data_IF_036235931438
#
_entry.id   IF_036235931438
#
_cell.length_a   1.000
_cell.length_b   1.000
_cell.length_c   1.000
_cell.angle_alpha   90.00
_cell.angle_beta   90.00
_cell.angle_gamma   90.00
#
_symmetry.space_group_name_H-M   'P 1'
#
loop_
_entity.id
_entity.type
_entity.pdbx_description
1 polymer ?
#
# COMPACT_ATOMS: atom_id res chain seq x y z
N UNK A 1 -3.31 81.90 -35.23
CA UNK A 1 -2.65 81.55 -36.77
C UNK A 1 -2.55 79.76 -36.13
N UNK A 2 -3.02 78.83 -37.56
CA UNK A 2 -3.18 77.13 -37.55
C UNK A 2 -3.69 76.82 -36.06
N UNK A 3 -5.22 76.35 -36.09
CA UNK A 3 -5.45 74.98 -36.66
C UNK A 3 -5.07 73.48 -36.34
N UNK A 4 -5.05 72.63 -35.40
CA UNK A 4 -5.39 71.00 -35.41
C UNK A 4 -6.46 70.85 -34.67
N UNK A 5 -7.65 70.06 -34.34
CA UNK A 5 -8.14 69.12 -35.36
C UNK A 5 -7.48 68.22 -34.84
N UNK A 6 -7.74 66.75 -34.13
CA UNK A 6 -9.14 66.53 -34.47
C UNK A 6 -9.38 65.66 -33.11
N UNK A 7 -10.93 65.73 -32.33
CA UNK A 7 -12.03 64.44 -32.40
C UNK A 7 -11.50 63.58 -31.23
N UNK A 8 -12.50 63.54 -30.27
CA UNK A 8 -13.68 63.37 -30.00
C UNK A 8 -14.22 63.15 -28.71
N UNK A 9 -15.32 63.35 -28.22
CA UNK A 9 -16.01 62.94 -27.03
C UNK A 9 -15.97 61.43 -26.26
N UNK A 10 -15.86 61.13 -25.24
CA UNK A 10 -16.96 61.61 -24.26
C UNK A 10 -16.97 61.08 -22.88
N UNK A 11 -17.38 61.63 -22.15
CA UNK A 11 -17.59 60.97 -20.36
C UNK A 11 -18.90 61.01 -20.21
N UNK A 12 -19.55 59.60 -20.22
CA UNK A 12 -20.34 59.08 -18.88
C UNK A 12 -20.31 57.82 -18.79
N UNK A 13 -20.33 57.00 -17.87
CA UNK A 13 -21.01 55.82 -17.46
C UNK A 13 -20.16 54.23 -17.71
N UNK A 14 -19.73 53.98 -17.04
CA UNK A 14 -19.56 52.10 -17.07
C UNK A 14 -19.00 51.53 -15.92
N UNK A 15 -20.08 50.64 -15.36
CA UNK A 15 -19.40 50.11 -14.30
C UNK A 15 -18.21 49.44 -13.93
N UNK A 16 -17.75 49.49 -12.94
CA UNK A 16 -16.19 48.83 -12.53
C UNK A 16 -16.71 47.53 -12.31
N UNK A 17 -16.93 46.33 -13.17
CA UNK A 17 -16.55 45.34 -13.15
C UNK A 17 -15.01 44.85 -12.91
N UNK A 18 -15.13 44.79 -11.23
CA UNK A 18 -13.53 43.72 -10.39
C UNK A 18 -13.47 42.96 -10.56
N UNK A 19 -13.08 42.52 -11.76
CA UNK A 19 -12.63 41.19 -11.98
C UNK A 19 -11.42 40.81 -10.75
N UNK A 20 -11.54 40.58 -9.36
CA UNK A 20 -10.43 40.34 -8.58
C UNK A 20 -9.24 38.91 -8.81
N UNK A 21 -8.70 39.07 -9.51
CA UNK A 21 -7.55 38.04 -9.50
C UNK A 21 -7.26 37.49 -7.87
N UNK A 22 -7.78 35.99 -7.47
CA UNK A 22 -7.21 35.58 -6.31
C UNK A 22 -6.00 36.10 -6.07
N UNK A 23 -5.24 36.58 -5.17
CA UNK A 23 -3.61 36.22 -4.78
C UNK A 23 -3.53 35.21 -4.37
N UNK A 24 -3.15 34.30 -4.38
CA UNK A 24 -2.65 33.05 -4.13
C UNK A 24 -2.21 32.78 -2.10
N UNK A 25 -3.25 32.60 -1.60
CA UNK A 25 -3.38 32.59 0.20
C UNK A 25 -2.63 31.68 0.25
N UNK A 26 -1.73 31.74 1.30
CA UNK A 26 -0.82 30.82 2.35
C UNK A 26 -1.85 30.05 2.87
N UNK A 27 -2.56 28.78 2.57
CA UNK A 27 -3.51 27.77 2.97
C UNK A 27 -2.84 27.54 4.41
N UNK A 28 -3.35 27.76 5.62
CA UNK A 28 -3.35 27.60 6.97
C UNK A 28 -3.17 26.07 6.89
N UNK A 29 -1.67 25.64 7.42
CA UNK A 29 -1.54 24.55 7.47
C UNK A 29 -2.19 23.53 8.49
N UNK A 30 -2.70 22.46 8.05
CA UNK A 30 -3.71 21.82 8.19
C UNK A 30 -3.19 21.44 10.40
N UNK A 31 -3.95 21.90 10.75
CA UNK A 31 -3.81 21.70 12.51
C UNK A 31 -3.87 19.89 12.38
N UNK A 32 -3.01 19.40 11.73
CA UNK A 32 -3.02 17.98 12.34
C UNK A 32 -2.75 17.62 13.23
N UNK A 33 -3.19 16.84 14.51
CA UNK A 33 -3.11 16.57 16.06
C UNK A 33 -2.46 15.43 16.22
N UNK A 34 -2.24 14.52 15.16
CA UNK A 34 -2.07 13.03 15.18
C UNK A 34 -0.30 13.12 15.70
N UNK A 35 0.70 11.97 16.46
CA UNK A 35 1.43 11.71 16.75
C UNK A 35 1.98 10.82 15.63
N UNK A 36 3.28 11.03 15.13
CA UNK A 36 3.89 9.91 13.82
C UNK A 36 4.96 9.66 14.80
N UNK A 37 5.33 8.19 15.01
CA UNK A 37 6.19 7.28 15.62
C UNK A 37 6.99 6.70 14.66
N UNK A 38 8.03 6.30 14.75
CA UNK A 38 9.01 5.33 13.73
C UNK A 38 9.12 4.40 14.62
N UNK A 39 8.16 3.56 13.81
CA UNK A 39 8.31 1.92 13.97
C UNK A 39 9.67 0.99 14.61
N UNK A 40 9.91 -0.03 15.15
CA UNK A 40 10.98 -0.67 14.91
C UNK A 40 11.69 -1.50 14.15
N UNK A 41 12.93 -0.80 13.79
CA UNK A 41 13.73 -1.75 12.51
C UNK A 41 13.02 -3.38 12.58
N UNK A 42 12.95 -4.33 13.34
CA UNK A 42 12.51 -5.61 13.13
C UNK A 42 10.98 -5.29 12.71
N UNK A 43 10.02 -4.28 12.69
CA UNK A 43 9.01 -4.07 12.47
C UNK A 43 8.99 -3.30 10.79
N UNK A 44 10.02 -2.85 10.81
CA UNK A 44 9.99 -2.12 8.92
C UNK A 44 10.59 -3.42 8.50
N UNK A 45 11.49 -4.41 8.46
CA UNK A 45 11.80 -5.26 7.66
C UNK A 45 10.45 -6.74 7.58
N UNK A 46 9.70 -5.83 8.45
CA UNK A 46 8.36 -7.40 7.79
C UNK A 46 7.58 -6.34 7.14
N UNK A 47 7.45 -5.07 7.54
CA UNK A 47 6.10 -4.43 6.69
C UNK A 47 6.37 -3.85 5.14
N UNK A 48 7.76 -3.77 5.20
CA UNK A 48 8.10 -2.57 4.15
C UNK A 48 8.51 -3.49 2.95
N UNK A 49 8.29 -2.89 1.59
CA UNK A 49 9.14 -3.95 0.95
C UNK A 49 10.93 -3.64 0.91
N UNK A 50 11.28 -4.79 0.05
CA UNK A 50 12.79 -4.50 0.47
C UNK A 50 13.45 -3.00 -0.28
N UNK A 51 13.03 -2.44 -1.54
CA UNK A 51 13.15 -0.98 -1.84
C UNK A 51 12.51 -0.24 -0.72
N UNK A 52 11.72 0.09 -0.58
CA UNK A 52 11.34 0.91 0.29
C UNK A 52 11.48 0.78 1.67
N UNK A 53 12.47 0.02 2.17
CA UNK A 53 13.31 -0.43 3.16
C UNK A 53 14.84 0.27 3.48
N UNK A 54 15.49 -0.21 1.86
CA UNK A 54 16.56 0.11 1.31
C UNK A 54 16.71 1.82 1.52
N UNK A 55 15.37 2.61 0.55
CA UNK A 55 15.33 3.75 -0.04
C UNK A 55 15.27 4.59 1.92
N UNK A 56 14.31 3.77 2.22
CA UNK A 56 13.87 4.83 3.81
C UNK A 56 14.79 4.80 4.60
N UNK A 57 15.54 3.21 5.16
CA UNK A 57 16.58 3.72 5.98
C UNK A 57 17.82 3.39 6.00
N UNK A 58 18.20 2.98 4.46
CA UNK A 58 19.38 3.01 4.35
C UNK A 58 19.87 4.35 3.14
N UNK A 59 18.75 4.79 2.86
CA UNK A 59 19.44 5.52 2.11
C UNK A 59 19.62 5.82 0.78
N UNK A 60 19.13 4.40 0.19
CA UNK A 60 19.22 4.17 -1.75
C UNK A 60 18.17 4.98 -2.07
N UNK A 61 18.41 5.18 -3.84
CA UNK A 61 17.97 5.78 -4.15
C UNK A 61 17.47 4.91 -5.40
N UNK A 62 16.00 4.76 -5.28
CA UNK A 62 14.94 4.07 -6.55
C UNK A 62 15.12 4.23 -8.33
N UNK A 63 15.05 3.43 -9.12
CA UNK A 63 15.55 3.85 -10.34
C UNK A 63 14.48 4.67 -11.17
N UNK A 64 14.85 5.75 -12.00
CA UNK A 64 13.81 6.69 -12.52
C UNK A 64 12.74 5.75 -13.45
N UNK A 65 11.91 6.84 -13.21
CA UNK A 65 10.68 5.81 -14.95
C UNK A 65 10.38 4.78 -14.18
N UNK A 66 10.89 3.64 -13.35
CA UNK A 66 10.36 2.44 -12.89
C UNK A 66 10.02 2.59 -11.10
N UNK A 67 9.15 3.34 -11.17
CA UNK A 67 8.65 3.55 -9.84
C UNK A 67 7.45 3.76 -9.61
N UNK A 68 6.38 3.71 -8.35
CA UNK A 68 5.00 3.76 -8.68
C UNK A 68 4.80 5.58 -8.99
N UNK A 69 5.38 6.56 -8.71
CA UNK A 69 4.34 8.08 -8.56
C UNK A 69 4.93 8.67 -9.73
N UNK A 70 6.16 8.52 -10.38
CA UNK A 70 6.73 9.92 -11.21
C UNK A 70 5.37 9.99 -12.39
N UNK A 71 4.74 8.91 -12.76
CA UNK A 71 3.77 9.52 -13.90
C UNK A 71 2.03 9.70 -13.21
N UNK A 72 2.13 9.48 -11.83
CA UNK A 72 0.91 9.81 -10.93
C UNK A 72 0.46 11.04 -10.76
N UNK A 73 -0.96 11.20 -11.61
CA UNK A 73 -1.48 12.47 -11.32
C UNK A 73 -2.78 12.48 -10.60
N UNK A 74 -3.53 11.68 -9.41
CA UNK A 74 -4.57 11.46 -9.15
C UNK A 74 -4.57 12.79 -7.75
N UNK A 75 -5.61 13.57 -7.32
CA UNK A 75 -5.85 14.27 -6.44
C UNK A 75 -5.44 13.41 -5.24
N UNK A 76 -5.21 13.88 -4.69
CA UNK A 76 -4.31 13.13 -3.17
C UNK A 76 -3.02 13.61 -2.59
N UNK A 77 -2.78 13.35 -0.77
CA UNK A 77 -2.18 13.16 -0.41
C UNK A 77 -0.63 11.71 -0.33
N UNK A 78 0.43 12.10 -0.40
CA UNK A 78 1.62 11.66 -0.53
C UNK A 78 2.25 11.37 1.49
N UNK A 79 1.63 10.79 1.84
CA UNK A 79 2.18 10.50 3.47
C UNK A 79 3.75 9.27 3.27
N UNK A 80 4.15 9.61 4.23
CA UNK A 80 5.66 8.80 4.70
C UNK A 80 5.19 6.97 4.62
N UNK A 81 5.61 6.79 3.74
CA UNK A 81 5.65 5.27 3.72
C UNK A 81 5.64 4.51 5.43
N UNK A 82 6.52 5.33 5.75
CA UNK A 82 6.81 4.01 7.48
C UNK A 82 6.24 4.44 8.75
N UNK A 83 5.60 6.10 8.78
CA UNK A 83 4.95 6.59 10.00
C UNK A 83 3.39 6.87 9.29
N UNK A 84 2.97 7.15 8.47
CA UNK A 84 2.11 7.55 7.49
C UNK A 84 1.78 9.37 7.49
N UNK A 85 2.93 9.82 7.62
CA UNK A 85 3.16 11.09 8.13
C UNK A 85 2.86 11.87 6.89
N UNK A 86 2.20 12.77 6.73
CA UNK A 86 1.93 13.61 5.76
C UNK A 86 2.53 14.18 5.32
N UNK A 87 3.78 14.33 3.90
CA UNK A 87 4.41 15.05 3.44
C UNK A 87 4.12 15.78 2.46
N UNK A 88 3.61 15.20 1.53
CA UNK A 88 3.28 15.98 -0.50
C UNK A 88 1.76 16.16 -0.55
N UNK A 89 1.72 17.08 -1.42
CA UNK A 89 0.39 17.41 -1.71
C UNK A 89 0.20 16.76 -2.98
N UNK A 90 -0.26 15.95 -4.22
CA UNK A 90 -0.78 15.99 -5.79
C UNK A 90 -0.46 17.48 -6.32
N UNK A 91 -1.43 18.95 -5.39
CA UNK A 91 -1.26 20.30 -5.78
C UNK A 91 -0.09 20.75 -6.28
N UNK A 92 0.71 19.93 -5.37
CA UNK A 92 2.32 20.86 -5.49
C UNK A 92 3.11 19.73 -6.53
N UNK A 93 2.66 18.72 -7.03
CA UNK A 93 2.96 17.83 -8.21
C UNK A 93 3.90 18.29 -9.15
N UNK A 94 4.62 17.67 -9.77
CA UNK A 94 4.95 18.34 -11.07
C UNK A 94 5.74 17.33 -11.68
N UNK A 95 5.65 17.74 -13.33
CA UNK A 95 6.40 16.52 -13.83
C UNK A 95 7.90 17.53 -14.10
N UNK A 96 8.56 17.18 -13.56
CA UNK A 96 10.53 17.57 -13.83
C UNK A 96 11.09 17.03 -15.06
N UNK A 97 10.78 15.95 -15.50
CA UNK A 97 11.14 15.09 -16.44
C UNK A 97 12.63 13.91 -16.01
N UNK A 98 12.58 13.76 -14.58
CA UNK A 98 13.85 13.41 -13.87
C UNK A 98 13.18 11.82 -13.82
N UNK A 99 12.14 11.53 -13.88
CA UNK A 99 11.69 10.31 -13.54
C UNK A 99 11.15 10.09 -12.29
N UNK A 100 11.25 10.62 -11.44
CA UNK A 100 10.97 10.83 -9.58
C UNK A 100 10.05 11.85 -9.52
N UNK A 101 8.56 11.17 -9.02
CA UNK A 101 7.74 12.46 -8.28
C UNK A 101 8.58 13.56 -7.34
N UNK A 102 8.17 14.65 -8.27
CA UNK A 102 8.77 15.75 -7.92
C UNK A 102 7.85 16.82 -7.52
N UNK A 103 8.00 17.90 -6.65
CA UNK A 103 7.30 18.57 -5.36
C UNK A 103 7.59 20.36 -5.46
N UNK A 104 6.73 21.07 -5.66
CA UNK A 104 7.46 22.54 -5.22
C UNK A 104 7.48 22.73 -3.82
N UNK A 105 6.68 22.24 -2.63
CA UNK A 105 6.86 22.14 -1.70
C UNK A 105 6.12 21.05 -0.59
N UNK A 106 6.23 20.83 0.71
CA UNK A 106 5.97 19.86 1.24
C UNK A 106 4.63 20.61 1.74
N UNK A 107 3.67 19.92 2.59
CA UNK A 107 2.41 20.17 2.94
C UNK A 107 2.42 21.12 4.06
N UNK A 108 3.55 21.03 5.01
CA UNK A 108 4.59 21.70 6.20
C UNK A 108 5.79 21.93 6.29
N UNK A 109 6.21 22.73 6.10
CA UNK A 109 7.63 22.57 6.62
C UNK A 109 8.02 21.84 7.70
N UNK A 110 7.41 21.88 8.64
CA UNK A 110 7.25 21.21 9.98
C UNK A 110 7.51 20.17 10.51
N UNK A 111 7.44 19.24 9.28
CA UNK A 111 7.54 17.58 8.77
C UNK A 111 8.33 17.25 8.03
N UNK A 112 9.11 18.23 7.64
CA UNK A 112 10.61 17.58 7.44
C UNK A 112 12.16 18.26 7.29
N UNK A 113 12.99 17.31 7.19
CA UNK A 113 14.05 18.13 7.96
C UNK A 113 15.05 18.11 6.60
N UNK A 114 15.58 19.43 5.92
CA UNK A 114 16.56 19.01 5.46
C UNK A 114 18.17 19.32 5.85
N UNK A 115 18.73 18.14 5.07
CA UNK A 115 19.93 17.94 5.74
C UNK A 115 21.54 18.15 4.20
N UNK A 116 22.53 18.57 5.06
CA UNK A 116 23.52 18.49 3.75
C UNK A 116 23.82 17.08 3.76
N UNK A 117 24.27 16.92 3.10
CA UNK A 117 24.51 15.55 2.50
C UNK A 117 26.01 15.89 1.03
N UNK A 118 26.96 15.51 1.56
CA UNK A 118 28.05 15.30 1.04
C UNK A 118 28.57 13.70 0.28
N UNK A 119 27.61 12.97 0.31
CA UNK A 119 27.50 11.50 -0.68
C UNK A 119 28.33 12.19 -2.00
N UNK A 120 28.87 10.90 -2.50
CA UNK A 120 29.23 10.51 -3.86
C UNK A 120 29.94 12.09 -4.60
N UNK A 121 30.57 12.54 -3.70
CA UNK A 121 31.33 13.43 -4.29
C UNK A 121 31.02 14.92 -4.42
N UNK A 122 29.73 14.84 -4.32
CA UNK A 122 28.67 16.15 -4.22
C UNK A 122 28.43 16.65 -3.39
N UNK A 123 27.73 18.07 -3.68
CA UNK A 123 26.91 18.68 -2.29
C UNK A 123 25.30 19.24 -2.72
N UNK A 124 24.74 17.92 -1.82
CA UNK A 124 23.06 18.15 -1.75
C UNK A 124 22.50 18.14 -0.43
N UNK A 125 21.22 18.46 -0.90
CA UNK A 125 20.42 19.01 0.25
C UNK A 125 19.24 17.60 0.43
N UNK A 126 19.91 16.61 1.24
CA UNK A 126 18.77 15.52 1.37
C UNK A 126 17.45 15.95 2.28
N UNK A 127 16.72 15.67 2.16
CA UNK A 127 15.04 15.56 2.96
C UNK A 127 14.76 14.40 3.41
N UNK A 128 14.44 14.15 4.60
CA UNK A 128 13.81 13.50 5.32
C UNK A 128 12.90 13.72 5.90
N UNK A 129 11.68 12.53 6.45
CA UNK A 129 10.54 12.79 7.26
C UNK A 129 10.88 12.55 9.09
N UNK A 130 9.97 14.24 9.66
CA UNK A 130 10.89 14.24 10.56
C UNK A 130 10.51 13.44 11.54
N UNK A 131 9.42 12.45 11.62
CA UNK A 131 8.73 11.62 12.17
C UNK A 131 9.89 10.05 12.20
N UNK A 132 9.53 9.60 10.85
CA UNK A 132 10.09 8.48 10.63
C UNK A 132 11.75 8.31 10.36
N UNK A 133 12.30 9.81 10.72
CA UNK A 133 13.54 9.48 9.75
C UNK A 133 13.82 8.91 8.95
N UNK A 134 12.88 9.15 7.70
CA UNK A 134 12.73 8.71 6.43
C UNK A 134 13.56 8.90 5.26
N UNK A 135 14.56 8.73 4.85
CA UNK A 135 15.05 9.08 3.55
C UNK A 135 13.88 9.47 2.60
N UNK A 136 13.86 10.67 1.95
CA UNK A 136 12.98 10.60 0.98
C UNK A 136 13.23 10.94 -0.48
N UNK A 137 14.10 11.65 -0.59
CA UNK A 137 15.25 12.26 -1.52
C UNK A 137 16.07 13.45 -1.35
N UNK A 138 16.11 14.52 -2.61
CA UNK A 138 16.85 15.62 -2.46
C UNK A 138 15.83 16.47 -3.06
N UNK A 139 16.17 17.66 -2.39
CA UNK A 139 15.87 19.27 -2.51
C UNK A 139 16.68 20.18 -3.31
N UNK A 140 16.39 20.26 -4.73
CA UNK A 140 16.99 21.05 -5.61
C UNK A 140 17.08 22.86 -6.03
N UNK A 141 17.34 23.59 -5.89
CA UNK A 141 17.25 25.03 -6.84
C UNK A 141 16.82 24.95 -8.16
N UNK A 142 16.13 24.23 -8.77
CA UNK A 142 15.72 24.13 -10.02
C UNK A 142 14.39 24.13 -10.35
N UNK A 143 13.33 24.42 -9.27
CA UNK A 143 12.38 24.04 -9.67
C UNK A 143 11.12 24.84 -10.03
N UNK A 144 9.91 24.63 -10.54
CA UNK A 144 9.21 26.20 -10.69
C UNK A 144 8.98 27.29 -9.80
N UNK A 145 8.51 28.25 -10.17
CA UNK A 145 8.34 29.59 -9.48
C UNK A 145 6.65 29.24 -9.10
N UNK A 146 6.47 29.96 -8.41
CA UNK A 146 7.41 30.85 -7.34
C UNK A 146 8.31 30.40 -6.37
N UNK A 147 8.14 29.03 -5.68
CA UNK A 147 9.71 28.41 -4.37
C UNK A 147 10.80 28.69 -5.38
N UNK A 148 10.62 27.97 -6.48
CA UNK A 148 11.98 27.63 -7.29
C UNK A 148 12.70 26.49 -6.89
N UNK A 149 11.75 26.04 -5.51
CA UNK A 149 12.42 24.75 -5.02
C UNK A 149 11.72 23.19 -5.64
N UNK A 150 12.65 21.95 -5.88
CA UNK A 150 12.49 20.89 -6.48
C UNK A 150 12.51 19.80 -5.21
N UNK A 151 11.41 19.61 -4.75
CA UNK A 151 11.61 18.00 -3.87
C UNK A 151 11.29 17.01 -4.65
N UNK A 152 12.63 16.12 -5.36
CA UNK A 152 12.91 15.56 -5.97
C UNK A 152 12.61 13.77 -5.07
N UNK A 153 11.44 13.47 -4.90
CA UNK A 153 11.38 12.24 -4.19
C UNK A 153 11.35 10.59 -4.54
N UNK A 154 12.00 9.71 -3.95
CA UNK A 154 11.55 8.40 -4.24
C UNK A 154 9.82 7.87 -3.80
N UNK A 155 9.45 7.77 -4.40
CA UNK A 155 7.99 6.90 -4.54
C UNK A 155 8.40 5.56 -3.43
N UNK A 156 9.22 4.85 -3.43
CA UNK A 156 9.38 4.04 -2.39
C UNK A 156 9.34 4.38 -0.97
N UNK A 157 9.55 5.91 -0.81
CA UNK A 157 9.48 6.54 0.65
C UNK A 157 7.97 6.87 0.86
N UNK A 158 6.94 6.99 -0.39
CA UNK A 158 5.82 7.67 0.02
C UNK A 158 4.98 5.93 -0.41
N UNK A 159 3.72 6.95 0.56
CA UNK A 159 2.22 6.54 0.11
C UNK A 159 1.34 7.30 -0.23
N UNK A 160 0.80 7.21 -1.59
CA UNK A 160 -0.58 8.01 -1.76
C UNK A 160 -1.80 7.44 -1.06
N UNK A 161 -2.67 8.78 -0.52
CA UNK A 161 -4.40 8.79 -0.05
C UNK A 161 -4.82 9.46 -0.97
N UNK A 162 -6.11 9.03 -1.53
CA UNK A 162 -6.62 10.07 -2.81
C UNK A 162 -7.58 10.79 -2.02
N UNK A 163 -7.81 11.55 -2.72
CA UNK A 163 -8.55 13.09 -1.71
C UNK A 163 -9.92 12.58 -1.53
N UNK A 164 -10.51 11.36 -1.97
CA UNK A 164 -11.99 10.65 -1.82
C UNK A 164 -12.14 9.98 -0.39
N UNK A 165 -10.59 9.58 0.02
CA UNK A 165 -10.49 8.56 1.47
C UNK A 165 -9.44 9.64 2.49
N UNK A 166 -9.09 10.71 2.13
CA UNK A 166 -8.30 11.53 3.19
C UNK A 166 -9.06 11.19 4.65
N UNK A 167 -10.08 12.05 4.77
CA UNK A 167 -11.31 11.49 5.53
C UNK A 167 -11.13 10.02 6.32
N UNK A 168 -11.60 9.38 5.67
CA UNK A 168 -11.46 7.43 5.88
C UNK A 168 -10.49 7.27 6.44
N UNK A 169 -9.28 7.79 6.32
CA UNK A 169 -8.18 7.09 6.46
C UNK A 169 -7.14 8.10 7.61
N UNK A 170 -8.13 9.10 8.26
CA UNK A 170 -7.94 10.25 9.22
C UNK A 170 -6.72 11.22 8.83
N UNK A 171 -7.36 11.71 7.97
CA UNK A 171 -6.67 12.87 7.15
C UNK A 171 -7.68 13.82 6.76
N UNK A 172 -8.76 13.73 7.15
CA UNK A 172 -9.57 14.86 6.94
C UNK A 172 -9.50 16.08 7.07
N UNK A 173 -8.46 16.60 7.75
CA UNK A 173 -7.97 18.10 7.90
C UNK A 173 -7.10 18.63 6.67
N UNK A 174 -6.58 17.67 5.80
CA UNK A 174 -6.35 17.54 5.05
C UNK A 174 -6.96 18.05 3.90
N UNK A 175 -8.22 17.65 3.59
CA UNK A 175 -9.22 17.58 2.27
C UNK A 175 -9.18 19.78 1.96
N UNK A 176 -8.61 20.45 3.09
CA UNK A 176 -8.80 21.64 3.34
C UNK A 176 -8.21 22.18 1.92
N UNK A 177 -6.85 21.33 1.55
CA UNK A 177 -5.58 21.72 0.20
C UNK A 177 -6.41 21.30 -0.91
N UNK A 178 -7.85 20.81 -1.37
CA UNK A 178 -8.43 20.35 -2.45
C UNK A 178 -10.08 21.18 -2.47
N UNK A 179 -9.68 22.19 -1.70
CA UNK A 179 -10.77 22.86 -1.59
C UNK A 179 -11.97 22.08 -1.35
N UNK A 180 -12.20 20.86 -0.58
CA UNK A 180 -12.83 20.36 0.56
C UNK A 180 -13.00 20.19 2.00
N UNK A 181 -14.45 20.04 2.12
CA UNK A 181 -14.75 20.33 3.62
C UNK A 181 -14.71 18.83 4.36
N UNK A 182 -14.42 18.50 5.57
CA UNK A 182 -14.65 17.67 6.61
C UNK A 182 -16.48 17.10 6.35
N UNK A 183 -16.45 16.23 6.07
CA UNK A 183 -18.17 16.12 6.62
C UNK A 183 -18.46 15.84 7.36
N UNK A 184 -17.64 15.46 8.83
CA UNK A 184 -18.09 15.39 10.48
C UNK A 184 -17.09 16.62 10.91
N UNK A 185 -17.36 17.26 11.65
CA UNK A 185 -17.72 18.19 12.80
C UNK A 185 -16.82 17.74 14.05
N UNK A 186 -16.27 16.39 14.09
CA UNK A 186 -15.57 15.48 15.01
C UNK A 186 -14.97 14.43 14.74
N UNK A 187 -13.18 14.63 15.00
CA UNK A 187 -12.22 13.92 14.92
C UNK A 187 -12.82 13.00 15.84
N UNK A 188 -13.04 11.41 14.96
CA UNK A 188 -13.30 10.26 16.24
C UNK A 188 -11.62 10.40 17.06
N UNK A 189 -11.44 9.85 18.68
CA UNK A 189 -10.24 9.31 19.28
C UNK A 189 -10.53 8.01 18.35
N UNK A 190 -9.53 7.98 17.13
CA UNK A 190 -9.08 6.65 17.00
C UNK A 190 -7.97 5.98 17.67
N UNK A 191 -8.18 4.92 18.08
CA UNK A 191 -7.55 3.67 18.79
C UNK A 191 -6.19 3.48 17.88
N UNK A 192 -5.08 4.24 17.74
CA UNK A 192 -3.90 3.77 17.08
C UNK A 192 -3.97 2.24 16.39
N UNK A 193 -4.30 1.03 16.96
CA UNK A 193 -4.65 -0.43 16.78
C UNK A 193 -5.95 -0.35 15.82
N UNK A 194 -6.87 0.31 15.67
CA UNK A 194 -7.85 0.32 14.70
C UNK A 194 -7.11 1.39 13.49
N UNK A 195 -6.81 1.96 13.60
CA UNK A 195 -6.15 3.35 12.26
C UNK A 195 -5.07 2.73 11.35
N UNK A 196 -4.77 1.36 11.86
CA UNK A 196 -3.23 0.88 11.33
C UNK A 196 -4.09 0.01 9.95
N UNK A 197 -5.11 -0.84 10.25
CA UNK A 197 -6.51 -1.22 9.85
C UNK A 197 -7.34 -0.47 9.00
N UNK A 198 -7.40 0.48 9.20
CA UNK A 198 -8.94 1.40 8.28
C UNK A 198 -7.44 2.30 7.45
N UNK A 199 -6.12 2.33 7.13
CA UNK A 199 -5.43 3.18 6.25
C UNK A 199 -5.39 2.84 4.72
N UNK A 200 -6.07 2.23 4.14
CA UNK A 200 -5.67 2.19 2.93
C UNK A 200 -4.71 1.39 2.52
N UNK A 201 -3.76 0.50 3.16
CA UNK A 201 -2.83 -0.44 2.55
C UNK A 201 -3.74 -1.68 2.87
N UNK A 202 -3.22 -2.53 1.63
CA UNK A 202 -3.97 -3.93 1.92
C UNK A 202 -3.77 -4.41 2.54
N UNK A 203 -4.76 -5.89 3.03
CA UNK A 203 -4.56 -6.61 4.25
C UNK A 203 -3.99 -7.98 3.48
N UNK A 204 -3.08 -8.38 3.72
CA UNK A 204 -2.33 -9.63 3.31
C UNK A 204 -2.72 -11.00 3.84
N UNK A 205 -3.14 -11.96 3.18
CA UNK A 205 -3.65 -13.72 3.89
C UNK A 205 -2.20 -14.38 3.51
N UNK A 206 -2.40 -15.23 4.27
CA UNK A 206 -1.34 -16.83 3.68
C UNK A 206 -1.56 -17.79 3.86
N UNK A 207 -2.21 -18.31 2.78
CA UNK A 207 -3.54 -19.35 2.85
C UNK A 207 -2.75 -20.98 2.33
N UNK A 208 -2.62 -21.82 2.83
CA UNK A 208 -2.69 -22.95 2.45
C UNK A 208 -3.59 -24.38 2.15
N UNK A 209 -3.92 -25.02 1.17
CA UNK A 209 -4.84 -25.87 0.75
C UNK A 209 -4.77 -26.94 0.00
N UNK A 210 -3.57 -26.98 -0.30
CA UNK A 210 -2.74 -27.98 -1.33
C UNK A 210 -2.26 -27.29 -2.67
N UNK A 211 -2.04 -27.94 -3.97
CA UNK A 211 -1.27 -28.05 -4.76
C UNK A 211 -1.68 -26.62 -4.46
N UNK A 212 -0.81 -25.04 -4.68
CA UNK A 212 -0.72 -23.51 -4.52
C UNK A 212 -1.51 -23.33 -5.93
N UNK A 213 -0.73 -23.65 -7.23
CA UNK A 213 -1.00 -23.68 -8.48
C UNK A 213 -2.85 -23.14 -8.67
N UNK A 214 -4.17 -24.08 -8.37
CA UNK A 214 -4.93 -24.71 -8.14
C UNK A 214 -5.62 -23.58 -7.32
N UNK A 215 -5.21 -22.91 -6.09
CA UNK A 215 -5.17 -21.95 -4.96
C UNK A 215 -5.40 -20.36 -5.71
N UNK A 216 -3.62 -20.46 -6.42
CA UNK A 216 -3.63 -18.99 -6.88
C UNK A 216 -4.58 -18.57 -8.15
N UNK A 217 -4.92 -19.80 -9.47
CA UNK A 217 -5.99 -19.43 -9.95
C UNK A 217 -7.47 -19.02 -10.05
N UNK A 218 -7.62 -19.79 -8.80
CA UNK A 218 -9.48 -18.93 -7.79
C UNK A 218 -9.07 -18.01 -7.00
N UNK A 219 -8.21 -18.29 -6.24
CA UNK A 219 -7.91 -16.48 -5.04
C UNK A 219 -8.04 -15.57 -5.91
N UNK A 220 -7.00 -15.10 -7.14
CA UNK A 220 -6.94 -14.17 -7.83
C UNK A 220 -8.07 -13.83 -9.25
N UNK A 221 -9.38 -14.55 -8.74
CA UNK A 221 -10.51 -14.33 -9.61
C UNK A 221 -11.17 -13.73 -8.27
N UNK A 222 -10.69 -13.82 -7.30
CA UNK A 222 -11.99 -12.73 -6.09
C UNK A 222 -11.91 -11.72 -5.87
N UNK A 223 -13.21 -10.92 -6.28
CA UNK A 223 -13.19 -9.37 -6.14
C UNK A 223 -12.83 -8.93 -4.80
N UNK A 224 -11.89 -7.66 -4.83
CA UNK A 224 -11.17 -7.43 -3.92
C UNK A 224 -10.08 -7.85 -3.85
N UNK A 225 -9.59 -9.14 -4.15
CA UNK A 225 -8.19 -9.52 -4.23
C UNK A 225 -7.48 -8.38 -5.70
N UNK A 226 -5.75 -8.02 -4.80
CA UNK A 226 -5.26 -7.13 -5.69
C UNK A 226 -3.83 -7.67 -6.23
N UNK A 227 -3.59 -8.74 -5.21
CA UNK A 227 -2.31 -9.51 -6.54
C UNK A 227 -2.33 -10.91 -5.42
N UNK A 228 -1.77 -11.62 -5.58
CA UNK A 228 -0.88 -13.09 -5.73
C UNK A 228 0.36 -13.68 -5.88
N UNK A 229 0.61 -14.11 -4.72
CA UNK A 229 2.24 -14.74 -4.80
C UNK A 229 1.83 -16.31 -4.45
N UNK A 230 2.88 -17.41 -5.16
CA UNK A 230 3.05 -18.54 -4.51
C UNK A 230 4.18 -18.53 -3.85
N UNK A 231 4.29 -19.46 -3.25
CA UNK A 231 5.61 -19.71 -1.79
C UNK A 231 5.73 -21.05 -0.93
N UNK A 232 6.68 -20.81 -0.49
CA UNK A 232 6.48 -21.71 1.03
C UNK A 232 6.47 -21.11 2.40
N UNK A 233 6.03 -21.67 3.33
CA UNK A 233 5.89 -21.47 4.89
C UNK A 233 5.64 -22.50 5.70
N UNK A 234 5.88 -22.14 7.18
CA UNK A 234 5.41 -22.95 8.13
C UNK A 234 6.71 -23.86 8.01
N UNK A 235 7.78 -24.39 7.15
CA UNK A 235 8.67 -25.07 7.92
C UNK A 235 9.80 -24.56 8.44
N UNK A 236 10.99 -25.20 8.72
CA UNK A 236 12.02 -24.60 9.52
C UNK A 236 13.38 -24.60 8.41
N UNK A 237 13.47 -25.05 7.21
CA UNK A 237 14.36 -24.68 6.27
C UNK A 237 14.30 -23.36 5.61
N UNK A 238 15.77 -22.94 5.64
CA UNK A 238 15.83 -21.11 5.66
C UNK A 238 15.61 -21.29 3.87
N UNK A 239 15.21 -20.46 3.39
CA UNK A 239 14.75 -20.10 1.67
C UNK A 239 14.68 -21.72 1.06
N UNK A 240 13.51 -22.31 0.97
CA UNK A 240 13.63 -23.83 0.28
C UNK A 240 13.07 -23.41 -1.14
N UNK A 241 13.39 -24.13 -1.72
CA UNK A 241 13.45 -24.35 -3.32
C UNK A 241 11.73 -25.80 -3.29
N UNK A 242 11.58 -25.98 -4.18
CA UNK A 242 10.48 -26.77 -4.81
C UNK A 242 10.99 -27.99 -4.69
N UNK A 243 12.37 -28.73 -4.84
CA UNK A 243 12.17 -29.74 -4.63
C UNK A 243 12.60 -30.17 -3.42
N UNK A 244 13.06 -29.01 -2.40
CA UNK A 244 13.41 -29.55 -0.97
C UNK A 244 11.62 -29.65 -0.50
N UNK A 245 10.75 -28.82 -0.69
CA UNK A 245 9.51 -28.85 -0.12
C UNK A 245 8.58 -29.72 -0.52
N UNK A 246 8.77 -30.47 -1.61
CA UNK A 246 8.79 -31.58 -2.40
C UNK A 246 8.35 -33.05 -1.98
N UNK A 247 9.75 -32.94 -1.16
CA UNK A 247 10.23 -34.06 -0.47
C UNK A 247 9.82 -33.88 1.13
N UNK A 248 8.75 -33.45 1.23
CA UNK A 248 8.14 -32.92 3.00
C UNK A 248 8.75 -33.29 4.08
N UNK A 249 10.35 -33.20 3.64
CA UNK A 249 11.05 -32.64 5.17
C UNK A 249 11.10 -31.82 5.47
N UNK A 250 10.85 -30.71 4.54
CA UNK A 250 11.58 -29.39 5.65
C UNK A 250 10.00 -28.37 5.86
N UNK A 251 9.02 -29.59 6.26
CA UNK A 251 7.82 -28.75 7.06
C UNK A 251 7.10 -27.27 6.45
N UNK A 252 7.45 -27.39 4.79
CA UNK A 252 6.80 -26.12 4.68
C UNK A 252 5.35 -26.83 4.11
N UNK A 253 4.56 -25.65 4.11
CA UNK A 253 3.70 -25.50 3.43
C UNK A 253 3.96 -25.29 1.86
N UNK A 254 2.80 -25.68 0.85
CA UNK A 254 2.94 -24.69 -0.29
C UNK A 254 1.66 -23.88 -0.40
N UNK A 255 1.79 -22.34 -0.56
CA UNK A 255 1.23 -21.55 0.40
C UNK A 255 0.86 -19.87 -0.78
N UNK A 256 -0.17 -19.98 -0.81
CA UNK A 256 -0.38 -18.65 -1.29
C UNK A 256 -0.79 -16.91 -0.51
N UNK A 257 0.54 -16.06 -0.87
CA UNK A 257 0.17 -14.59 -0.58
C UNK A 257 -0.82 -14.14 -0.97
N UNK A 258 -1.87 -13.56 -0.59
CA UNK A 258 -2.83 -13.09 -0.99
C UNK A 258 -3.14 -11.60 -0.27
N UNK A 259 -2.89 -10.19 -1.37
CA UNK A 259 -2.86 -8.98 -1.04
C UNK A 259 -4.40 -8.77 -1.54
N UNK A 260 -5.32 -8.02 -0.66
CA UNK A 260 -6.74 -7.80 -0.73
C UNK A 260 -7.50 -6.27 -0.20
N UNK A 261 -7.96 -5.44 -1.03
CA UNK A 261 -8.67 -4.65 -0.40
C UNK A 261 -9.76 -4.47 0.40
N UNK A 262 -9.44 -4.84 2.07
CA UNK A 262 -10.19 -4.86 3.30
C UNK A 262 -11.81 -4.19 3.00
N UNK A 263 -12.14 -3.22 2.05
CA UNK A 263 -12.80 -2.65 1.69
C UNK A 263 -13.82 -3.39 0.51
N UNK A 264 -13.19 -4.00 0.20
CA UNK A 264 -14.00 -4.53 -1.19
C UNK A 264 -14.42 -6.58 -0.72
N UNK A 265 -13.35 -6.56 0.05
CA UNK A 265 -13.34 -7.90 0.92
C UNK A 265 -12.47 -8.12 2.30
N UNK A 266 -13.20 -8.73 2.82
CA UNK A 266 -12.87 -8.61 4.21
C UNK A 266 -11.76 -9.88 4.73
N UNK A 267 -10.80 -10.43 5.46
CA UNK A 267 -10.48 -11.76 5.58
C UNK A 267 -11.55 -12.32 6.58
N UNK A 268 -12.54 -12.63 6.99
CA UNK A 268 -13.31 -13.51 7.01
C UNK A 268 -14.22 -14.08 6.04
N UNK A 269 -15.12 -13.14 5.42
CA UNK A 269 -15.41 -13.24 3.44
C UNK A 269 -14.07 -14.12 2.71
N UNK A 270 -13.31 -14.03 2.78
CA UNK A 270 -11.91 -14.31 1.96
C UNK A 270 -11.89 -16.09 2.75
N UNK A 271 -11.80 -16.25 3.90
CA UNK A 271 -11.69 -17.34 4.51
C UNK A 271 -13.48 -18.52 4.46
N UNK A 272 -14.25 -17.75 4.79
CA UNK A 272 -15.49 -18.49 4.80
C UNK A 272 -16.23 -18.63 3.49
N UNK A 273 -16.22 -17.71 2.80
CA UNK A 273 -17.10 -17.81 1.08
C UNK A 273 -15.84 -18.47 0.21
N UNK A 274 -14.75 -18.53 0.52
CA UNK A 274 -14.04 -18.71 -0.70
C UNK A 274 -12.80 -20.02 0.00
N UNK A 275 -12.11 -19.45 0.55
CA UNK A 275 -11.08 -20.42 1.33
C UNK A 275 -11.37 -22.32 1.99
N UNK A 276 -12.33 -21.97 2.14
CA UNK A 276 -13.21 -23.28 3.24
C UNK A 276 -13.61 -23.75 2.18
N UNK A 277 -14.21 -23.54 0.46
CA UNK A 277 -14.95 -23.55 -0.41
C UNK A 277 -14.05 -24.38 -1.66
N UNK A 278 -13.21 -24.26 -1.73
CA UNK A 278 -12.13 -23.77 -2.67
C UNK A 278 -11.02 -25.31 -2.52
N UNK A 279 -11.42 -25.89 -1.46
CA UNK A 279 -9.90 -27.25 -1.16
C UNK A 279 -10.89 -28.03 0.08
N UNK A 280 -10.49 -29.25 0.14
CA UNK A 280 -11.09 -30.58 1.43
C UNK A 280 -10.22 -29.87 2.33
N UNK A 281 -10.94 -29.37 3.46
CA UNK A 281 -10.47 -28.72 4.86
C UNK A 281 -10.03 -29.89 5.12
N UNK A 282 -10.81 -31.24 5.25
CA UNK A 282 -11.15 -32.86 6.56
C UNK A 282 -9.94 -33.09 6.35
N UNK A 283 -9.13 -33.00 5.13
CA UNK A 283 -8.18 -34.42 4.78
C UNK A 283 -6.71 -33.74 5.02
N UNK A 284 -6.05 -34.28 6.58
CA UNK A 284 -4.90 -34.10 7.12
C UNK A 284 -3.45 -34.48 5.89
N UNK A 285 -3.00 -33.62 5.56
CA UNK A 285 -1.89 -33.56 4.70
C UNK A 285 -1.82 -34.34 3.67
N UNK A 286 -3.14 -34.14 3.11
CA UNK A 286 -3.31 -34.54 1.58
C UNK A 286 -4.60 -32.99 0.88
N UNK A 287 -4.46 -32.91 -0.28
CA UNK A 287 -5.42 -32.29 -1.11
C UNK A 287 -5.67 -33.22 -2.49
N UNK A 288 -7.17 -33.65 -2.63
CA UNK A 288 -7.09 -34.50 -3.58
C UNK A 288 -6.05 -35.39 -4.03
N UNK A 289 -5.52 -35.61 -5.19
CA UNK A 289 -4.36 -36.25 -5.32
C UNK A 289 -2.75 -36.13 -4.92
N UNK A 290 -2.79 -34.98 -4.58
CA UNK A 290 -1.74 -34.59 -3.70
C UNK A 290 -1.47 -34.77 -2.05
N UNK A 291 -0.53 -35.30 -1.88
CA UNK A 291 -0.17 -36.42 -0.65
C UNK A 291 0.83 -35.73 -0.13
N UNK A 292 0.88 -35.33 1.09
CA UNK A 292 1.88 -34.78 1.94
C UNK A 292 2.04 -33.23 3.08
N UNK A 293 3.01 -33.46 3.91
CA UNK A 293 2.33 -32.36 4.86
C UNK A 293 2.65 -30.88 3.87
N UNK A 294 3.36 -30.93 2.96
CA UNK A 294 3.14 -29.68 2.31
C UNK A 294 1.69 -29.17 1.55
N UNK A 295 0.82 -30.26 1.17
CA UNK A 295 -0.63 -30.01 0.79
C UNK A 295 -1.25 -29.68 2.33
N UNK A 296 -0.70 -29.96 3.10
CA UNK A 296 -2.03 -29.56 4.22
C UNK A 296 -2.69 -28.05 4.34
N UNK A 297 -4.22 -28.32 4.91
CA UNK A 297 -4.91 -26.87 5.29
C UNK A 297 -4.39 -26.25 5.96
N UNK A 298 -3.89 -25.13 6.38
CA UNK A 298 -3.11 -24.64 7.33
C UNK A 298 -3.95 -22.42 6.90
N UNK A 299 -3.84 -21.86 7.94
CA UNK A 299 -3.64 -20.69 7.96
C UNK A 299 -2.31 -19.84 8.49
N UNK A 300 -1.28 -19.04 7.78
CA UNK A 300 -0.66 -18.54 8.63
C UNK A 300 -0.77 -17.07 9.09
N UNK A 301 -1.39 -17.08 9.94
CA UNK A 301 -1.68 -15.64 10.62
C UNK A 301 -0.46 -14.41 10.66
N UNK A 302 -1.20 -13.28 10.17
CA UNK A 302 -0.23 -12.37 10.82
C UNK A 302 -0.19 -11.63 11.86
N UNK A 303 -1.58 -11.23 12.46
CA UNK A 303 -2.09 -10.56 13.26
C UNK A 303 -3.29 -11.52 14.49
N UNK A 304 -2.90 -10.78 15.72
CA UNK A 304 -4.18 -10.91 16.63
C UNK A 304 -5.33 -11.23 15.76
N UNK A 305 -6.00 -10.45 15.27
CA UNK A 305 -6.61 -9.78 14.90
C UNK A 305 -7.23 -11.52 13.31
N UNK A 306 -6.59 -11.64 13.04
CA UNK A 306 -6.58 -12.84 11.77
C UNK A 306 -6.62 -13.92 12.66
N UNK A 307 -6.01 -14.23 13.77
CA UNK A 307 -6.12 -14.93 14.70
C UNK A 307 -7.81 -15.15 14.98
N UNK A 308 -7.94 -15.24 15.37
CA UNK A 308 -9.23 -14.49 16.03
C UNK A 308 -10.34 -14.68 15.04
N UNK A 309 -10.29 -14.01 14.13
CA UNK A 309 -11.32 -14.13 13.02
C UNK A 309 -11.22 -15.49 12.11
N UNK A 310 -9.97 -16.64 11.76
CA UNK A 310 -9.48 -17.45 11.50
C UNK A 310 -9.91 -18.51 12.23
N UNK A 311 -9.70 -18.85 13.85
CA UNK A 311 -10.96 -19.57 14.97
C UNK A 311 -12.34 -19.20 14.75
N UNK A 312 -13.02 -18.72 15.02
CA UNK A 312 -14.06 -17.98 14.49
C UNK A 312 -14.74 -18.78 13.52
N UNK A 313 -14.30 -18.09 12.32
CA UNK A 313 -14.59 -19.31 11.06
C UNK A 313 -14.12 -20.38 10.47
N UNK A 314 -13.40 -21.32 11.33
CA UNK A 314 -12.71 -22.26 11.36
C UNK A 314 -14.46 -22.81 12.34
N UNK A 315 -14.13 -22.63 13.23
CA UNK A 315 -15.62 -22.84 13.86
C UNK A 315 -16.92 -23.18 13.48
N UNK A 316 -17.35 -22.29 12.78
CA UNK A 316 -18.79 -22.11 12.05
C UNK A 316 -18.51 -23.10 11.34
N UNK A 317 -17.72 -23.08 10.43
CA UNK A 317 -17.38 -23.97 9.06
C UNK A 317 -17.79 -25.10 9.72
N UNK A 318 -16.29 -25.83 10.62
CA UNK A 318 -16.55 -26.97 11.38
C UNK A 318 -18.84 -27.33 11.75
N UNK A 319 -18.57 -26.29 12.47
CA UNK A 319 -20.66 -26.48 12.93
C UNK A 319 -21.33 -26.42 11.90
N UNK A 320 -21.55 -25.93 10.62
CA UNK A 320 -22.32 -25.61 9.21
C UNK A 320 -22.71 -27.77 8.83
N UNK A 321 -22.37 -28.29 9.30
CA UNK A 321 -22.41 -29.54 8.87
C UNK A 321 -22.53 -29.68 7.56
N UNK A 322 -21.61 -28.97 6.59
CA UNK A 322 -21.23 -28.62 5.36
C UNK A 322 -19.66 -29.65 4.73
N UNK A 323 -19.46 -30.05 5.65
CA UNK A 323 -17.81 -31.13 5.63
C UNK A 323 -18.53 -32.11 6.49
N UNK A 324 -18.12 -33.28 5.60
CA UNK A 324 -19.20 -34.31 6.18
C UNK A 324 -18.05 -34.86 7.48
N UNK A 325 -16.80 -34.42 7.90
CA UNK A 325 -15.48 -34.88 8.33
C UNK A 325 -15.10 -33.77 8.91
N UNK A 326 -14.41 -33.53 10.23
CA UNK A 326 -14.24 -32.48 11.42
C UNK A 326 -13.16 -31.84 10.53
N UNK A 327 -12.99 -30.79 10.66
CA UNK A 327 -11.91 -29.48 9.58
C UNK A 327 -10.50 -29.69 10.41
N UNK A 328 -9.58 -30.08 9.83
CA UNK A 328 -8.35 -29.98 10.42
C UNK A 328 -7.67 -28.65 10.14
N UNK A 329 -8.20 -27.70 9.45
CA UNK A 329 -7.36 -26.70 9.15
C UNK A 329 -6.29 -26.01 10.05
N UNK A 330 -5.20 -26.17 10.13
CA UNK A 330 -4.20 -25.60 11.18
C UNK A 330 -4.52 -23.90 11.56
N UNK A 331 -4.09 -23.72 12.07
CA UNK A 331 -3.90 -22.18 12.49
C UNK A 331 -3.03 -21.45 13.31
N UNK A 332 -1.94 -20.82 12.55
CA UNK A 332 -0.47 -21.12 13.26
C UNK A 332 0.08 -19.89 12.74
N UNK A 333 0.53 -19.08 13.50
CA UNK A 333 1.25 -17.89 13.52
C UNK A 333 2.48 -17.85 12.55
N UNK A 334 2.18 -16.39 11.23
CA UNK A 334 3.07 -17.09 9.88
C UNK A 334 4.70 -16.58 10.68
N UNK A 335 5.32 -17.33 10.40
CA UNK A 335 6.89 -17.24 9.79
C UNK A 335 7.03 -16.85 8.57
N UNK A 336 8.70 -16.85 8.09
CA UNK A 336 9.14 -16.33 6.90
C UNK A 336 8.08 -16.87 5.81
N UNK A 337 7.84 -16.19 4.85
CA UNK A 337 7.28 -16.55 3.27
C UNK A 337 8.66 -16.27 2.14
N UNK A 338 8.56 -17.82 1.52
CA UNK A 338 9.53 -17.73 0.61
C UNK A 338 9.25 -18.05 -0.58
N UNK A 339 9.31 -16.67 -1.61
CA UNK A 339 8.44 -16.90 -2.90
C UNK A 339 8.84 -17.99 -3.45
N UNK A 340 8.16 -18.96 -4.33
CA UNK A 340 8.58 -20.09 -5.24
C UNK A 340 9.09 -19.64 -6.65
N UNK A 341 9.48 -20.06 -7.17
CA UNK A 341 10.12 -20.15 -8.46
C UNK A 341 9.37 -19.67 -9.41
N UNK A 342 9.75 -19.09 -10.18
CA UNK A 342 8.78 -17.54 -11.52
C UNK A 342 8.23 -18.75 -12.61
N UNK A 343 8.88 -19.78 -12.27
CA UNK A 343 7.51 -20.77 -13.19
C UNK A 343 6.70 -21.08 -12.35
N UNK A 344 6.66 -21.44 -11.21
CA UNK A 344 5.53 -21.54 -10.62
C UNK A 344 4.24 -20.09 -10.41
N UNK A 345 4.81 -19.17 -10.44
CA UNK A 345 4.03 -17.79 -10.33
C UNK A 345 2.95 -17.88 -11.47
N UNK A 346 1.78 -17.59 -11.40
CA UNK A 346 0.73 -17.71 -12.23
C UNK A 346 0.31 -18.87 -13.66
N UNK A 347 1.13 -20.16 -13.02
CA UNK A 347 1.24 -21.00 -13.66
C UNK A 347 -0.23 -21.27 -14.45
N UNK A 348 -0.77 -21.40 -13.96
CA UNK A 348 -2.47 -22.12 -14.97
C UNK A 348 -2.68 -20.90 -15.32
N UNK A 349 -2.44 -19.33 -15.66
CA UNK A 349 -2.70 -18.58 -16.68
C UNK A 349 -1.65 -18.71 -17.55
N UNK A 350 -0.32 -18.99 -17.25
CA UNK A 350 0.91 -19.45 -18.49
C UNK A 350 0.20 -21.18 -19.02
N UNK A 351 -0.13 -21.73 -18.24
CA UNK A 351 -0.80 -23.19 -18.98
C UNK A 351 -2.13 -23.11 -18.54
N UNK A 352 -3.36 -22.88 -19.62
CA UNK A 352 -4.48 -22.78 -19.35
C UNK A 352 -4.86 -24.14 -19.20
N UNK A 353 -6.02 -25.04 -18.55
CA UNK A 353 -5.68 -26.60 -18.92
C UNK A 353 -4.48 -27.41 -18.50
N UNK A 354 -3.76 -26.62 -17.18
CA UNK A 354 -2.89 -27.09 -16.14
C UNK A 354 -3.50 -27.67 -15.40
N UNK A 355 -2.46 -28.66 -15.01
CA UNK A 355 -2.94 -29.93 -13.37
C UNK A 355 -3.49 -28.75 -12.75
N UNK A 356 -4.86 -28.89 -12.41
CA UNK A 356 -5.41 -28.21 -10.71
C UNK A 356 -6.70 -29.45 -9.83
N UNK A 357 -6.22 -29.56 -8.68
CA UNK A 357 -7.81 -30.42 -7.95
C UNK A 357 -8.64 -29.84 -7.51
N UNK A 358 -8.06 -28.01 -7.73
CA UNK A 358 -9.16 -26.87 -6.88
C UNK A 358 -10.33 -27.03 -7.59
N UNK A 359 -11.41 -26.30 -7.09
CA UNK A 359 -12.79 -26.04 -7.26
C UNK A 359 -13.54 -25.45 -6.38
N UNK A 360 -14.71 -24.51 -6.82
CA UNK A 360 -15.56 -24.37 -5.91
C UNK A 360 -16.04 -25.02 -5.26
N UNK A 361 -16.79 -25.20 -4.13
CA UNK A 361 -18.10 -26.15 -3.76
C UNK A 361 -19.43 -25.38 -3.50
N UNK A 362 -20.33 -26.31 -3.11
CA UNK A 362 -21.78 -25.52 -2.25
C UNK A 362 -22.10 -25.75 -1.36
#
# INVERSE_FOLDING_TARGET
>A
MAFAVFAACTQASGAASGGGALEPGTLAVAKDPRRYEKPSDAELRRTLSPVAYQVTQESATEPPFRNAYWNHHEEGLYVDVVTGEPLFSSRDKFDSGTGWPSFTKPVDTARVVEKRDEGLGMVRVEVRSKAGDSHLGHLFDDGPRPSGQRYCINSASLRFVSVNDLEKQGYGEWLALFGRKPTSAAAPKVDVGKALAASGVTETALLAGGCFWGMEDLLRKIPGVLQTDVGYTGGSLERPTYQDVSSGRTGHAESVRVVFDPKVLSYETLLEQWFFRMHDPTTLNRQGNDVGTQYRSALFVLSDRQWQVAEAVKARVDASGKWKRPVVTQIVRAGEFTPAEAYHQDYLVKNPGGYTCHYMRD
#
